data_IF_551320182619
#
_entry.id   IF_551320182619
#
_cell.length_a   1.000
_cell.length_b   1.000
_cell.length_c   1.000
_cell.angle_alpha   90.00
_cell.angle_beta   90.00
_cell.angle_gamma   90.00
#
_symmetry.space_group_name_H-M   'P 1'
#
loop_
_entity.id
_entity.type
_entity.pdbx_description
1 polymer ?
#
# COMPACT_ATOMS: atom_id res chain seq x y z
N UNK A 1 2.15 20.51 4.89
CA UNK A 1 1.37 19.18 5.10
C UNK A 1 1.12 18.92 3.27
N UNK A 2 0.45 17.60 2.90
CA UNK A 2 0.54 17.67 1.56
C UNK A 2 -0.88 18.74 1.25
N UNK A 3 -1.14 19.93 1.41
CA UNK A 3 -2.67 20.41 1.47
C UNK A 3 -2.89 20.67 0.23
N UNK A 4 -2.26 20.60 -0.50
CA UNK A 4 -3.09 21.23 -2.45
C UNK A 4 -2.55 19.85 -3.19
N UNK A 5 -2.36 18.37 -2.48
CA UNK A 5 -2.47 17.32 -3.47
C UNK A 5 -3.08 15.93 -2.99
N UNK A 6 -4.04 16.34 -4.24
CA UNK A 6 -4.91 15.21 -4.38
C UNK A 6 -3.91 13.79 -4.46
N UNK A 7 -4.62 12.76 -3.54
CA UNK A 7 -3.68 11.62 -3.02
C UNK A 7 -4.62 10.44 -3.74
N UNK A 8 -6.00 10.29 -3.98
CA UNK A 8 -6.96 9.17 -4.74
C UNK A 8 -6.83 8.94 -5.20
N UNK A 9 -5.77 9.14 -5.92
CA UNK A 9 -5.04 8.67 -7.19
C UNK A 9 -3.95 8.30 -7.36
N UNK A 10 -3.17 8.41 -6.31
CA UNK A 10 -1.74 8.23 -6.26
C UNK A 10 -1.27 6.47 -5.31
N UNK A 11 -0.26 6.88 -5.27
CA UNK A 11 0.81 5.46 -4.92
C UNK A 11 1.91 6.05 -3.71
N UNK A 12 1.85 5.62 -2.31
CA UNK A 12 2.58 5.91 -1.26
C UNK A 12 3.53 4.92 -1.44
N UNK A 13 5.02 4.96 -1.03
CA UNK A 13 5.98 4.28 -1.91
C UNK A 13 6.68 4.61 0.01
N UNK A 14 7.12 3.75 0.34
CA UNK A 14 7.80 3.73 1.60
C UNK A 14 9.39 2.56 1.47
N UNK A 15 10.35 3.12 1.97
CA UNK A 15 11.33 1.83 2.97
C UNK A 15 11.39 0.98 3.93
N UNK A 16 10.09 1.28 4.64
CA UNK A 16 10.38 0.72 6.09
C UNK A 16 9.11 -0.34 6.66
N UNK A 17 9.20 -0.76 7.21
CA UNK A 17 7.95 -1.96 7.70
C UNK A 17 6.59 -1.33 7.60
N UNK A 18 5.61 -1.68 7.12
CA UNK A 18 4.46 -1.41 7.38
C UNK A 18 3.20 -1.94 8.90
N UNK A 19 3.80 -0.68 9.83
CA UNK A 19 2.93 -0.90 10.94
C UNK A 19 1.00 -0.54 10.64
N UNK A 20 0.16 -0.88 11.30
CA UNK A 20 -1.14 -0.37 11.24
C UNK A 20 -0.97 1.08 11.03
N UNK A 21 -0.41 2.13 12.18
CA UNK A 21 0.07 3.25 12.08
C UNK A 21 0.17 3.87 10.86
N UNK A 22 0.54 3.54 10.15
CA UNK A 22 1.31 3.72 8.47
C UNK A 22 -0.23 3.75 8.03
N UNK A 23 -0.67 2.47 7.59
CA UNK A 23 -1.99 2.36 7.04
C UNK A 23 -3.09 3.29 7.31
N UNK A 24 -3.33 3.70 8.68
CA UNK A 24 -4.55 5.21 9.16
C UNK A 24 -3.43 5.76 8.65
N UNK A 25 -2.52 6.48 8.60
CA UNK A 25 -1.96 8.08 7.96
C UNK A 25 -2.31 7.92 6.73
N UNK A 26 -2.33 6.17 6.08
CA UNK A 26 -2.48 6.46 4.35
C UNK A 26 -3.79 6.77 4.32
N UNK A 27 -4.84 6.00 4.67
CA UNK A 27 -6.40 5.64 4.76
C UNK A 27 -7.03 7.37 5.24
N UNK A 28 -6.14 8.14 5.89
CA UNK A 28 -6.53 9.91 6.51
C UNK A 28 -6.41 10.51 5.09
N UNK A 29 -5.63 9.86 3.94
CA UNK A 29 -4.96 10.45 2.95
C UNK A 29 -5.70 10.26 1.77
N UNK A 30 -6.68 8.95 1.99
CA UNK A 30 -7.44 8.46 0.89
C UNK A 30 -6.54 7.76 -0.41
N UNK A 31 -5.48 7.54 0.40
CA UNK A 31 -4.51 6.47 -0.53
C UNK A 31 -4.76 5.37 -1.08
N UNK A 32 -4.84 4.73 -2.41
CA UNK A 32 -5.08 3.71 -2.70
C UNK A 32 -4.92 2.41 -2.43
N UNK A 33 -3.36 2.92 -2.71
CA UNK A 33 -2.28 2.07 -2.85
C UNK A 33 -1.24 2.28 -1.87
N UNK A 34 -0.18 1.50 -1.12
CA UNK A 34 0.55 1.72 -0.69
C UNK A 34 1.53 0.37 -0.28
N UNK A 35 2.79 1.12 -0.89
CA UNK A 35 4.09 0.01 -1.12
C UNK A 35 4.96 0.25 -0.40
N UNK A 36 5.97 -1.57 0.27
CA UNK A 36 7.40 -0.92 0.46
C UNK A 36 8.18 -2.27 0.16
N UNK A 37 9.25 -1.51 0.13
CA UNK A 37 10.64 -2.90 0.32
C UNK A 37 10.30 -3.99 1.32
N UNK A 38 9.98 -3.20 2.71
CA UNK A 38 10.10 -4.45 3.82
C UNK A 38 8.25 -5.33 3.77
N UNK A 39 8.40 -5.67 4.99
CA UNK A 39 7.39 -6.88 5.51
C UNK A 39 6.25 -6.39 6.20
N UNK A 40 5.02 -5.80 5.71
CA UNK A 40 3.89 -5.43 6.21
C UNK A 40 3.69 -6.53 8.09
N UNK A 41 3.36 -5.93 9.01
CA UNK A 41 2.68 -7.00 10.35
C UNK A 41 1.69 -7.37 9.67
N UNK A 42 1.58 -8.29 10.44
CA UNK A 42 0.20 -9.62 10.23
C UNK A 42 -1.54 -8.46 10.46
N UNK A 43 -1.04 -7.56 11.60
CA UNK A 43 -2.28 -6.50 11.92
C UNK A 43 -2.59 -5.48 10.79
N UNK A 44 -1.15 -5.10 10.07
CA UNK A 44 -1.27 -4.08 8.92
C UNK A 44 -2.12 -4.71 7.95
N UNK A 45 -1.69 -6.22 7.80
CA UNK A 45 -1.99 -6.77 6.51
C UNK A 45 -3.80 -6.80 6.44
N UNK A 46 -4.06 -7.17 7.58
CA UNK A 46 -5.67 -7.15 8.04
C UNK A 46 -6.14 -5.79 7.67
N UNK A 47 -5.88 -4.97 8.50
CA UNK A 47 -6.27 -3.70 8.48
C UNK A 47 -6.28 -2.88 6.90
N UNK A 48 -5.25 -3.02 5.97
CA UNK A 48 -5.35 -2.96 4.55
C UNK A 48 -6.53 -3.44 3.60
N UNK A 49 -6.87 -4.86 4.75
CA UNK A 49 -8.17 -5.35 4.20
C UNK A 49 -9.56 -4.38 4.27
N UNK A 50 -9.89 -3.89 5.49
CA UNK A 50 -10.61 -3.55 6.06
C UNK A 50 -10.81 -1.96 5.49
N UNK A 51 -9.22 -1.39 5.14
CA UNK A 51 -9.38 0.08 5.01
C UNK A 51 -9.69 0.34 3.25
N UNK A 52 -9.68 -0.97 2.22
CA UNK A 52 -9.69 -0.51 1.19
C UNK A 52 -8.18 -0.25 0.18
N UNK A 53 -7.28 -0.65 0.95
CA UNK A 53 -6.04 -0.33 0.82
C UNK A 53 -5.25 -1.11 -0.23
N UNK A 54 -5.04 -0.86 -1.08
CA UNK A 54 -4.12 -2.44 -1.90
C UNK A 54 -2.40 -2.27 -1.17
N UNK A 55 -2.44 -3.12 -0.55
CA UNK A 55 -1.14 -3.37 0.07
C UNK A 55 0.15 -3.92 -0.65
N UNK A 56 0.96 -3.57 -0.78
CA UNK A 56 2.70 -3.98 -1.44
C UNK A 56 3.65 -4.09 -0.70
N UNK A 57 4.28 -5.69 -0.26
CA UNK A 57 5.33 -5.35 0.59
C UNK A 57 6.65 -6.73 -0.45
N UNK A 58 7.52 -6.28 0.12
CA UNK A 58 8.82 -7.24 -0.26
C UNK A 58 8.92 -6.65 -1.79
N UNK A 59 8.75 -5.41 -2.04
CA UNK A 59 8.60 -5.17 -3.57
C UNK A 59 10.24 -4.71 -4.06
N UNK A 60 11.03 -5.11 -4.87
CA UNK A 60 12.49 -5.62 -5.19
C UNK A 60 12.29 -5.71 -6.47
N UNK A 61 12.94 -5.44 -7.94
CA UNK A 61 12.97 -5.77 -9.28
C UNK A 61 11.45 -5.98 -9.95
N UNK A 62 11.63 -7.16 -10.41
CA UNK A 62 10.44 -7.23 -10.98
C UNK A 62 9.92 -8.63 -10.50
N UNK A 63 9.62 -8.07 -8.83
CA UNK A 63 9.28 -9.05 -7.49
C UNK A 63 8.12 -8.10 -6.91
N UNK A 64 7.53 -8.64 -6.55
CA UNK A 64 6.41 -8.07 -5.43
C UNK A 64 5.25 -8.77 -4.48
N UNK A 65 5.22 -9.02 -3.19
CA UNK A 65 3.99 -9.61 -3.07
C UNK A 65 2.84 -9.05 -2.98
N UNK A 66 1.45 -8.97 -3.17
CA UNK A 66 0.11 -8.17 -3.35
C UNK A 66 -0.51 -8.81 -1.66
N UNK A 67 -0.90 -7.99 -0.87
CA UNK A 67 -1.48 -8.48 0.55
C UNK A 67 -2.98 -7.95 0.58
N UNK A 68 -3.21 -7.33 -0.19
CA UNK A 68 -4.90 -6.61 -0.44
C UNK A 68 -5.03 -6.40 -1.19
N UNK A 69 -6.56 -6.08 -1.88
CA UNK A 69 -7.22 -5.57 -2.91
C UNK A 69 -6.09 -5.33 -4.40
N UNK A 70 -5.71 -6.72 -4.92
CA UNK A 70 -4.98 -6.74 -6.37
C UNK A 70 -5.29 -6.22 -7.35
N UNK A 71 -6.90 -5.81 -7.68
CA UNK A 71 -7.62 -5.57 -8.27
C UNK A 71 -7.11 -4.00 -9.18
N UNK A 72 -6.37 -3.60 -8.21
CA UNK A 72 -5.39 -2.28 -8.56
C UNK A 72 -4.66 -2.71 -9.45
N UNK A 73 -3.91 -3.97 -9.15
CA UNK A 73 -2.28 -4.26 -10.26
C UNK A 73 -3.00 -4.72 -11.30
N UNK A 74 -2.08 -4.02 -12.82
CA UNK A 74 -2.23 -4.65 -13.78
C UNK A 74 -0.72 -5.70 -13.47
N UNK A 75 -1.48 -7.13 -14.03
CA UNK A 75 -0.31 -7.84 -14.51
C UNK A 75 -0.38 -8.02 -15.91
N UNK A 76 1.10 -7.64 -16.35
CA UNK A 76 1.26 -7.92 -18.10
C UNK A 76 1.55 -9.44 -18.57
N UNK A 77 -0.20 -9.75 -18.71
CA UNK A 77 0.42 -11.27 -19.16
C UNK A 77 0.72 -11.11 -20.15
N UNK A 78 1.50 -12.36 -20.94
CA UNK A 78 1.67 -12.97 -22.11
C UNK A 78 0.27 -13.11 -22.58
#
# INVERSE_FOLDING_TARGET
MLDDIPTDDRIAITSGRISSEILLKVARRSVPVLVSRSAPTNLGVRLAGDLGITLLGFVRGERMNVYSHSRRIASDGE
#
